data_IF_184399489036
#
_entry.id   IF_184399489036
#
_cell.length_a   1.000
_cell.length_b   1.000
_cell.length_c   1.000
_cell.angle_alpha   90.00
_cell.angle_beta   90.00
_cell.angle_gamma   90.00
#
_symmetry.space_group_name_H-M   'P 1'
#
loop_
_entity.id
_entity.type
_entity.pdbx_description
1 polymer ?
#
# COMPACT_ATOMS: atom_id res chain seq x y z
N UNK A 1 20.67 -9.82 -1.01
CA UNK A 1 19.81 -9.70 -0.13
C UNK A 1 19.88 -11.24 0.75
N UNK A 2 19.51 -11.33 2.36
CA UNK A 2 19.37 -12.46 3.22
C UNK A 2 18.06 -13.05 2.89
N UNK A 3 17.63 -14.13 2.42
CA UNK A 3 16.22 -14.76 2.38
C UNK A 3 15.75 -15.15 3.90
N UNK A 4 14.70 -14.96 3.63
CA UNK A 4 13.64 -15.18 4.76
C UNK A 4 12.33 -16.13 4.29
N UNK A 5 12.39 -17.47 4.31
CA UNK A 5 11.81 -18.25 3.35
C UNK A 5 10.43 -19.28 4.47
N UNK A 6 9.12 -19.26 4.49
CA UNK A 6 8.40 -20.39 4.80
C UNK A 6 8.53 -20.40 5.89
N UNK A 7 8.12 -19.08 7.22
CA UNK A 7 8.39 -18.60 8.13
C UNK A 7 6.78 -17.85 8.26
N UNK A 8 7.09 -17.78 9.83
CA UNK A 8 5.90 -16.77 10.25
C UNK A 8 6.28 -15.65 11.24
N UNK A 9 5.90 -14.43 12.02
CA UNK A 9 6.20 -14.04 12.40
C UNK A 9 5.14 -13.33 13.13
N UNK A 10 5.58 -12.74 14.67
CA UNK A 10 4.19 -12.14 15.31
C UNK A 10 4.34 -11.42 15.91
N UNK A 11 3.40 -10.25 16.58
CA UNK A 11 3.96 -9.28 18.17
C UNK A 11 4.45 -7.99 17.36
N UNK A 12 4.94 -7.47 18.11
CA UNK A 12 6.03 -6.17 17.78
C UNK A 12 6.76 -6.01 16.97
N UNK A 13 7.35 -5.56 15.88
CA UNK A 13 8.18 -5.33 15.17
C UNK A 13 9.33 -6.30 15.13
N UNK A 14 9.02 -7.63 14.39
CA UNK A 14 9.97 -8.74 14.32
C UNK A 14 10.75 -8.73 13.73
N UNK A 15 10.99 -7.50 12.56
CA UNK A 15 12.02 -7.54 11.73
C UNK A 15 12.42 -5.84 11.49
N UNK A 16 12.64 -5.22 12.66
CA UNK A 16 12.55 -3.95 12.82
C UNK A 16 14.86 -3.50 12.55
N UNK A 17 14.21 -2.46 11.70
CA UNK A 17 15.51 -1.88 11.64
C UNK A 17 16.46 -2.53 10.10
N UNK A 18 16.01 -4.04 9.88
CA UNK A 18 16.47 -4.96 8.90
C UNK A 18 16.45 -3.83 7.21
N UNK A 19 17.71 -4.45 7.03
CA UNK A 19 18.24 -4.31 5.56
C UNK A 19 18.14 -5.16 4.23
N UNK A 20 18.49 -4.90 3.45
CA UNK A 20 18.23 -6.28 2.71
C UNK A 20 17.45 -7.38 2.58
N UNK A 21 16.48 -7.84 2.60
CA UNK A 21 15.19 -8.73 2.71
C UNK A 21 14.89 -9.27 1.78
N UNK A 22 14.75 -10.93 1.50
CA UNK A 22 13.88 -10.97 0.49
C UNK A 22 13.09 -12.00 1.31
N UNK A 23 11.67 -12.05 1.29
CA UNK A 23 10.67 -12.52 2.41
C UNK A 23 9.76 -13.16 1.23
N UNK A 24 9.66 -14.70 1.13
CA UNK A 24 9.11 -15.55 0.41
C UNK A 24 8.47 -16.32 1.37
N UNK A 25 7.06 -16.49 0.87
CA UNK A 25 6.00 -17.34 1.95
C UNK A 25 6.11 -16.99 3.09
N UNK A 26 6.11 -15.67 3.78
CA UNK A 26 6.24 -15.40 4.79
C UNK A 26 4.96 -14.86 5.42
N UNK A 27 4.41 -14.89 6.35
CA UNK A 27 3.09 -14.89 6.92
C UNK A 27 3.36 -13.68 8.50
N UNK A 28 2.99 -12.74 8.65
CA UNK A 28 3.27 -11.63 9.04
C UNK A 28 1.63 -11.87 10.34
N UNK A 29 1.79 -12.71 10.95
CA UNK A 29 0.38 -12.14 12.26
C UNK A 29 0.10 -10.98 12.63
N UNK A 30 -0.91 -10.96 13.69
CA UNK A 30 -1.29 -9.77 13.94
C UNK A 30 -0.10 -9.33 14.84
N UNK A 31 0.17 -8.18 15.07
CA UNK A 31 0.87 -7.34 15.60
C UNK A 31 1.19 -5.66 15.07
N UNK A 32 2.04 -5.05 15.54
CA UNK A 32 2.46 -3.78 14.95
C UNK A 32 3.79 -3.71 14.32
N UNK A 33 4.08 -2.82 13.33
CA UNK A 33 5.16 -2.23 12.91
C UNK A 33 6.57 -3.65 12.50
N UNK A 34 5.66 -4.37 11.35
CA UNK A 34 6.67 -5.61 11.68
C UNK A 34 7.93 -5.23 11.00
N UNK A 35 8.21 -4.28 9.65
CA UNK A 35 9.16 -4.24 8.94
C UNK A 35 9.34 -2.72 8.94
N UNK A 36 9.26 -1.74 9.97
CA UNK A 36 9.59 -0.60 10.42
C UNK A 36 11.30 -0.25 9.91
N UNK A 37 11.59 1.27 9.83
CA UNK A 37 13.05 1.56 9.60
C UNK A 37 13.12 0.59 9.01
N UNK A 38 12.98 -0.30 7.95
CA UNK A 38 13.77 -0.92 6.41
C UNK A 38 13.91 -0.48 5.46
N UNK A 39 15.13 -0.75 4.69
CA UNK A 39 15.23 -0.61 3.87
C UNK A 39 15.81 -1.89 2.52
N UNK A 40 15.40 -2.21 1.30
CA UNK A 40 15.44 -2.68 0.10
C UNK A 40 15.18 -4.23 0.63
N UNK A 41 13.71 -4.17 0.79
CA UNK A 41 12.91 -5.50 0.88
C UNK A 41 12.25 -6.03 -0.09
N UNK A 42 11.96 -6.92 -0.67
CA UNK A 42 11.23 -7.60 -1.22
C UNK A 42 10.55 -8.67 -0.30
N UNK A 43 9.02 -8.34 -0.49
CA UNK A 43 8.00 -9.50 0.01
C UNK A 43 7.30 -10.12 -1.27
N UNK A 44 7.66 -11.51 -1.45
CA UNK A 44 6.88 -12.85 -2.60
C UNK A 44 6.06 -13.40 -2.50
N UNK A 45 4.92 -13.69 -2.25
CA UNK A 45 4.24 -14.31 -1.73
C UNK A 45 3.69 -14.59 -0.74
N UNK A 46 3.68 -13.38 0.21
CA UNK A 46 3.69 -12.93 1.66
C UNK A 46 2.03 -12.56 2.12
N UNK A 47 2.12 -12.88 3.41
CA UNK A 47 0.73 -12.84 3.80
C UNK A 47 0.57 -11.34 5.16
N UNK A 48 0.33 -10.21 5.12
CA UNK A 48 0.21 -9.41 5.86
C UNK A 48 -1.31 -9.37 7.16
N UNK A 49 -0.95 -9.52 8.41
CA UNK A 49 -2.18 -9.23 9.13
C UNK A 49 -2.07 -8.41 10.13
N UNK A 50 -0.85 -7.70 10.88
CA UNK A 50 -0.83 -6.92 11.71
C UNK A 50 -0.89 -5.81 11.26
N UNK A 51 -0.65 -4.14 11.72
CA UNK A 51 -0.97 -3.24 11.64
C UNK A 51 0.52 -2.62 11.44
N UNK A 52 0.02 -1.65 10.43
CA UNK A 52 1.26 -0.64 9.91
C UNK A 52 2.82 -1.73 9.40
N UNK A 53 2.59 -2.79 8.22
CA UNK A 53 3.68 -3.67 8.16
C UNK A 53 4.62 -2.92 7.52
N UNK A 54 4.61 -1.71 6.75
CA UNK A 54 5.78 -0.98 6.58
C UNK A 54 5.59 0.27 6.81
N UNK A 55 6.15 0.80 7.81
CA UNK A 55 6.39 1.80 8.26
C UNK A 55 8.01 2.41 8.41
N UNK A 56 8.20 3.48 7.69
CA UNK A 56 9.51 4.36 7.58
C UNK A 56 10.27 3.61 6.34
N UNK A 57 9.50 3.16 5.59
CA UNK A 57 10.66 2.35 4.57
C UNK A 57 11.10 3.22 3.33
N UNK A 58 12.22 2.70 2.82
CA UNK A 58 12.70 3.15 1.36
C UNK A 58 13.41 1.88 0.45
N UNK A 59 13.00 1.63 -0.65
CA UNK A 59 13.29 1.08 -1.80
C UNK A 59 12.49 -0.51 -1.62
N UNK A 60 11.32 -0.64 -1.60
CA UNK A 60 10.73 -1.95 -1.42
C UNK A 60 9.48 -2.37 -2.09
N UNK A 61 9.29 -3.77 -2.82
CA UNK A 61 8.97 -4.44 -3.58
C UNK A 61 7.98 -5.36 -3.00
N UNK A 62 6.58 -5.50 -3.30
CA UNK A 62 5.46 -6.10 -3.01
C UNK A 62 4.76 -7.35 -4.12
N UNK A 63 5.31 -7.93 -4.25
CA UNK A 63 4.68 -9.29 -5.47
C UNK A 63 3.84 -10.26 -4.21
N UNK A 64 2.59 -10.57 -5.50
CA UNK A 64 1.96 -11.87 -5.67
C UNK A 64 1.35 -11.75 -4.05
N UNK A 65 1.28 -10.63 -2.73
CA UNK A 65 1.02 -10.45 -1.86
C UNK A 65 -0.52 -10.00 -1.10
N UNK A 66 -1.05 -10.03 -0.39
CA UNK A 66 -1.84 -10.39 0.60
C UNK A 66 -2.14 -9.10 2.09
N UNK A 67 -2.62 -8.06 2.10
CA UNK A 67 -3.09 -7.58 3.44
C UNK A 67 -4.31 -7.85 3.40
N UNK A 68 -4.43 -8.10 4.78
CA UNK A 68 -5.78 -8.37 5.24
C UNK A 68 -6.77 -7.65 5.37
N UNK A 69 -7.87 -7.57 6.10
CA UNK A 69 -8.79 -6.17 7.10
C UNK A 69 -7.97 -5.94 8.29
N UNK A 70 -7.05 -6.65 8.93
CA UNK A 70 -6.44 -6.55 9.61
C UNK A 70 -4.94 -5.98 9.77
N UNK A 71 -4.36 -5.43 8.64
CA UNK A 71 -3.31 -5.23 8.34
C UNK A 71 -3.39 -3.30 7.67
N UNK A 72 -4.72 -2.73 8.94
CA UNK A 72 -4.28 -1.80 8.93
C UNK A 72 -3.16 -0.15 8.99
N UNK A 73 -3.57 0.85 8.21
CA UNK A 73 -2.40 2.06 8.60
C UNK A 73 -1.25 1.27 7.47
N UNK A 74 -1.29 0.08 6.18
CA UNK A 74 -0.05 -0.85 6.13
C UNK A 74 0.86 0.26 5.64
N UNK A 75 0.91 1.16 4.55
CA UNK A 75 2.16 1.44 3.94
C UNK A 75 2.47 3.14 4.47
N UNK A 76 3.29 3.38 5.19
CA UNK A 76 3.34 4.94 5.71
C UNK A 76 4.59 5.54 5.83
N UNK A 77 4.54 6.58 5.23
CA UNK A 77 6.01 7.61 5.41
C UNK A 77 7.00 6.64 5.24
N UNK A 78 6.87 6.58 3.61
CA UNK A 78 8.01 5.10 2.76
C UNK A 78 8.40 5.76 1.63
N UNK A 79 9.05 5.38 0.78
CA UNK A 79 9.70 5.65 -0.48
C UNK A 79 10.30 5.16 -1.32
N UNK A 80 9.83 4.79 -2.84
CA UNK A 80 10.08 4.05 -4.05
C UNK A 80 9.16 2.76 -3.57
N UNK A 81 7.78 2.29 -3.74
CA UNK A 81 7.29 1.26 -3.40
C UNK A 81 7.03 1.33 -5.16
N UNK A 82 7.35 -0.17 -5.07
CA UNK A 82 6.90 -1.63 -6.60
C UNK A 82 6.03 -2.38 -5.67
N UNK A 83 4.41 -2.09 -6.00
CA UNK A 83 3.64 -3.16 -5.57
C UNK A 83 2.61 -3.70 -7.12
N UNK A 84 3.14 -5.47 -6.81
CA UNK A 84 2.56 -6.07 -8.27
C UNK A 84 1.42 -7.37 -7.76
N UNK A 85 0.71 -7.41 -8.18
CA UNK A 85 -0.52 -8.74 -8.55
C UNK A 85 -0.67 -8.62 -7.19
N UNK A 86 -1.28 -7.97 -6.55
CA UNK A 86 -1.11 -7.77 -5.10
C UNK A 86 -2.87 -7.52 -4.37
N UNK A 87 -3.80 -8.01 -3.61
CA UNK A 87 -4.75 -8.05 -3.12
C UNK A 87 -4.56 -7.25 -1.93
N UNK A 88 -5.23 -6.12 -1.38
CA UNK A 88 -4.94 -5.39 -0.60
C UNK A 88 -6.66 -5.14 0.40
N UNK A 89 -7.32 -6.02 1.23
CA UNK A 89 -8.47 -5.56 2.08
C UNK A 89 -8.31 -4.91 2.96
N UNK A 90 -6.86 -4.20 3.80
CA UNK A 90 -7.27 -3.45 4.41
C UNK A 90 -7.35 -1.78 4.01
N UNK A 91 -8.28 -1.40 5.01
CA UNK A 91 -9.14 -0.25 4.25
C UNK A 91 -8.08 0.62 4.78
N UNK A 92 -7.26 1.11 5.58
CA UNK A 92 -6.35 2.11 5.22
C UNK A 92 -4.78 2.34 4.65
N UNK A 93 -4.49 2.65 3.74
CA UNK A 93 -3.62 2.10 2.78
C UNK A 93 -2.44 3.99 2.23
N UNK A 94 -1.06 3.52 1.90
CA UNK A 94 -0.24 4.84 1.22
C UNK A 94 -1.00 5.54 2.13
N UNK A 95 -0.25 6.53 2.97
CA UNK A 95 0.05 7.76 2.93
C UNK A 95 1.86 8.19 3.36
N UNK A 96 1.36 9.64 2.80
CA UNK A 96 2.98 10.59 3.20
C UNK A 96 3.59 9.54 2.12
N UNK A 97 3.58 9.18 1.15
CA UNK A 97 4.48 8.19 0.25
C UNK A 97 4.82 9.08 -0.72
N UNK A 98 6.19 8.68 -1.41
CA UNK A 98 6.66 9.39 -2.17
C UNK A 98 7.49 7.89 -3.41
N UNK A 99 6.63 8.20 -4.74
CA UNK A 99 7.10 6.67 -5.57
C UNK A 99 6.53 5.96 -5.26
N UNK A 100 5.44 5.76 -5.66
CA UNK A 100 4.42 4.42 -5.95
C UNK A 100 4.07 3.85 -7.23
N UNK A 101 4.35 2.85 -7.66
CA UNK A 101 4.22 2.46 -8.54
C UNK A 101 3.43 1.16 -8.04
N UNK A 102 1.87 0.96 -8.75
CA UNK A 102 0.93 -0.08 -8.58
C UNK A 102 0.97 -0.50 -9.93
N UNK A 103 0.91 -1.96 -9.76
CA UNK A 103 0.64 -2.67 -11.41
C UNK A 103 -0.35 -4.29 -11.02
N UNK A 104 -1.40 -4.16 -11.41
CA UNK A 104 -2.71 -5.73 -11.27
C UNK A 104 -2.83 -5.53 -9.71
N UNK A 105 -3.18 -4.66 -9.07
CA UNK A 105 -3.46 -4.40 -7.71
C UNK A 105 -4.98 -4.19 -7.02
N UNK A 106 -5.64 -4.83 -6.35
CA UNK A 106 -6.73 -4.77 -6.35
C UNK A 106 -7.03 -4.37 -4.38
N UNK A 107 -8.13 -3.35 -4.45
CA UNK A 107 -7.87 -2.36 -3.20
C UNK A 107 -9.75 -2.52 -3.08
N UNK A 108 -10.15 -3.78 -2.12
CA UNK A 108 -11.84 -3.98 -2.88
C UNK A 108 -12.74 -2.95 -1.23
N UNK A 109 -11.79 -2.34 -0.61
CA UNK A 109 -12.17 -1.99 0.82
C UNK A 109 -11.48 -0.30 1.13
N UNK A 110 -11.48 0.62 0.24
CA UNK A 110 -10.38 1.47 -0.33
C UNK A 110 -10.56 2.56 0.65
N UNK A 111 -11.09 2.76 2.06
CA UNK A 111 -12.05 3.96 2.61
C UNK A 111 -11.10 4.78 2.79
N UNK A 112 -9.56 4.58 3.29
CA UNK A 112 -8.16 5.79 3.34
C UNK A 112 -7.67 5.27 2.18
N UNK A 113 -7.13 5.63 1.05
CA UNK A 113 -5.94 5.24 0.46
C UNK A 113 -5.34 6.70 -0.41
N UNK A 114 -3.43 6.77 -0.77
CA UNK A 114 -3.04 7.14 -1.41
C UNK A 114 -3.30 9.09 -0.56
N UNK A 115 -2.92 8.72 1.00
CA UNK A 115 -3.16 10.58 0.70
C UNK A 115 -1.29 11.05 1.39
N UNK A 116 -1.42 12.17 0.65
CA UNK A 116 -0.10 12.74 0.72
C UNK A 116 0.39 12.52 -0.13
N UNK A 117 0.60 11.46 -0.51
CA UNK A 117 1.44 10.59 -1.97
C UNK A 117 1.56 11.27 -3.05
N UNK A 118 2.96 11.31 -3.34
CA UNK A 118 3.63 11.48 -5.11
C UNK A 118 3.86 10.95 -5.65
N UNK A 119 4.18 11.24 -6.99
CA UNK A 119 5.31 10.39 -7.66
C UNK A 119 3.99 8.86 -7.74
N UNK A 120 3.00 9.42 -7.69
CA UNK A 120 2.23 7.74 -8.09
C UNK A 120 1.94 7.35 -9.64
N UNK A 121 2.08 6.07 -9.70
CA UNK A 121 2.00 5.43 -10.90
C UNK A 121 0.72 4.30 -10.72
N UNK A 122 -0.38 4.38 -11.50
CA UNK A 122 -1.31 3.32 -11.23
C UNK A 122 -1.44 2.71 -12.77
N UNK A 123 -1.26 0.99 -12.79
CA UNK A 123 -1.41 0.47 -13.85
C UNK A 123 -2.39 -0.73 -13.69
N UNK A 124 -3.72 -1.12 -14.10
CA UNK A 124 -4.66 -1.85 -14.08
C UNK A 124 -5.22 -2.47 -12.43
N UNK A 125 -5.25 -1.15 -11.75
CA UNK A 125 -5.78 -1.31 -10.54
C UNK A 125 -7.10 -0.99 -10.40
N UNK A 126 -7.48 -1.90 -9.25
CA UNK A 126 -9.02 -1.98 -8.83
C UNK A 126 -9.30 -1.03 -7.90
N UNK A 127 -10.16 -0.08 -7.76
CA UNK A 127 -10.33 0.56 -6.48
C UNK A 127 -11.87 0.37 -6.16
N UNK A 128 -12.53 0.06 -4.80
CA UNK A 128 -13.51 -0.40 -4.56
C UNK A 128 -13.87 0.38 -2.99
N UNK A 129 -14.94 0.85 -2.74
CA UNK A 129 -15.20 1.71 -1.55
C UNK A 129 -14.36 2.63 -0.76
N UNK A 130 -13.71 3.66 -2.07
CA UNK A 130 -12.85 4.58 -1.97
C UNK A 130 -13.33 6.09 -1.57
N UNK A 131 -13.74 5.70 -0.43
CA UNK A 131 -14.81 7.21 0.29
C UNK A 131 -13.87 8.35 0.48
N UNK A 132 -12.22 8.44 0.97
CA UNK A 132 -11.56 9.03 0.75
C UNK A 132 -9.91 9.14 -0.58
N UNK A 133 -9.76 8.80 -1.82
CA UNK A 133 -9.43 8.80 -2.82
C UNK A 133 -8.75 10.20 -2.90
N UNK A 134 -7.15 10.05 -2.47
CA UNK A 134 -6.49 11.46 -3.16
C UNK A 134 -6.51 12.65 -2.19
N UNK A 135 -7.19 12.35 -1.27
CA UNK A 135 -7.50 13.61 0.02
C UNK A 135 -6.08 14.66 0.26
N UNK A 136 -6.24 15.97 -0.96
CA UNK A 136 -5.43 16.94 -0.95
C UNK A 136 -3.66 16.29 -1.77
N UNK A 137 -3.71 16.99 -2.68
CA UNK A 137 -2.94 17.27 -3.96
C UNK A 137 -2.12 18.93 -3.42
N UNK A 138 -0.90 18.68 -3.62
CA UNK A 138 -0.24 19.94 -3.88
C UNK A 138 0.47 20.43 -5.46
N UNK A 139 0.07 19.46 -5.99
CA UNK A 139 0.35 19.81 -7.98
C UNK A 139 -0.54 19.50 -8.66
N UNK A 140 -1.18 20.18 -9.67
CA UNK A 140 -2.37 19.53 -10.45
C UNK A 140 -1.70 19.18 -11.99
N UNK A 141 -0.27 18.46 -11.89
CA UNK A 141 -0.08 18.00 -13.29
C UNK A 141 0.29 16.47 -13.13
N UNK A 142 -0.40 15.46 -13.16
CA UNK A 142 -0.02 13.72 -13.70
C UNK A 142 -1.47 13.54 -14.12
N UNK A 143 -1.28 13.25 -15.29
CA UNK A 143 -2.01 12.62 -16.36
C UNK A 143 -1.94 11.34 -15.91
N UNK A 144 -3.26 10.96 -15.26
CA UNK A 144 -3.61 9.56 -14.61
C UNK A 144 -4.67 8.96 -15.87
N UNK A 145 -4.12 8.03 -16.44
CA UNK A 145 -4.96 6.85 -17.04
C UNK A 145 -5.80 5.86 -16.03
N UNK A 146 -6.57 6.85 -15.61
CA UNK A 146 -7.87 6.07 -14.78
C UNK A 146 -8.74 5.54 -16.01
N UNK A 147 -9.27 4.54 -16.32
CA UNK A 147 -10.34 4.52 -17.18
C UNK A 147 -11.68 5.38 -17.07
N UNK A 148 -12.06 5.95 -17.64
CA UNK A 148 -13.16 6.60 -17.53
C UNK A 148 -14.16 6.36 -16.79
N UNK A 149 -14.84 5.14 -16.87
CA UNK A 149 -15.85 4.23 -16.60
C UNK A 149 -15.99 4.77 -15.03
N UNK A 150 -14.50 4.59 -14.38
CA UNK A 150 -14.51 5.25 -12.55
C UNK A 150 -14.63 6.68 -11.99
N UNK A 151 -14.62 7.81 -13.10
CA UNK A 151 -14.40 8.77 -12.19
C UNK A 151 -16.12 9.24 -12.93
N UNK A 152 -16.80 9.15 -13.43
CA UNK A 152 -18.44 9.49 -13.80
C UNK A 152 -18.84 9.82 -12.67
N UNK A 153 -19.54 9.08 -11.10
CA UNK A 153 -20.03 8.92 -10.29
C UNK A 153 -19.01 9.93 -9.24
N UNK A 154 -18.12 10.22 -9.43
CA UNK A 154 -17.14 11.23 -8.29
C UNK A 154 -16.93 12.18 -8.87
N UNK A 155 -17.19 12.71 -10.05
CA UNK A 155 -17.16 13.98 -10.75
C UNK A 155 -18.69 14.65 -10.65
N UNK A 156 -19.71 13.96 -10.56
CA UNK A 156 -21.13 14.41 -10.16
C UNK A 156 -21.57 14.50 -8.58
N UNK A 157 -20.54 13.97 -7.60
CA UNK A 157 -20.82 14.94 -5.94
C UNK A 157 -20.04 16.09 -6.54
N UNK A 158 -18.84 16.20 -6.83
CA UNK A 158 -17.83 16.99 -6.61
C UNK A 158 -18.67 18.40 -7.33
N UNK A 159 -19.87 18.42 -8.23
CA UNK A 159 -20.31 19.34 -8.54
C UNK A 159 -21.30 20.21 -8.03
N UNK A 160 -21.70 19.61 -6.81
CA UNK A 160 -23.37 19.65 -6.03
C UNK A 160 -22.85 19.50 -4.18
N UNK A 161 -21.82 20.55 -4.21
CA UNK A 161 -21.77 20.47 -2.30
C UNK A 161 -23.01 20.89 -2.32
N UNK A 162 -23.94 20.14 -1.05
CA UNK A 162 -25.10 21.10 -0.14
C UNK A 162 -24.66 21.83 0.58
N UNK A 163 -25.19 23.98 0.13
CA UNK A 163 -25.11 24.52 0.76
C UNK A 163 -25.45 24.27 2.56
#
# INVERSE_FOLDING_TARGET
>A
MKQIKNTHYEGERPLFASHGLYLEEVTIHAGESALKECSDIEAVNCRFEGKYPFWHNDGFVVKNCLFTEGARAALWYSKNLKMKDTLVEAPKMFREMDGVELENVQLPNALETLWYCRNVELNNVKINKGDYLFTRRRYPHQEFCIEWQLLLPILQECRNPPC
#
